data_IF_165336274483
#
_entry.id   IF_165336274483
#
_cell.length_a   1.000
_cell.length_b   1.000
_cell.length_c   1.000
_cell.angle_alpha   90.00
_cell.angle_beta   90.00
_cell.angle_gamma   90.00
#
_symmetry.space_group_name_H-M   'P 1'
#
loop_
_entity.id
_entity.type
_entity.pdbx_description
1 polymer ?
#
# COMPACT_ATOMS: atom_id res chain seq x y z
N UNK A 1 -16.48 -59.38 -14.18
CA UNK A 1 -17.33 -58.87 -13.32
C UNK A 1 -16.64 -57.24 -13.42
N UNK A 2 -17.20 -56.08 -13.89
CA UNK A 2 -16.46 -54.45 -13.49
C UNK A 2 -17.15 -53.71 -12.30
N UNK A 3 -15.77 -53.14 -11.51
CA UNK A 3 -16.55 -52.32 -10.47
C UNK A 3 -17.43 -51.33 -10.99
N UNK A 4 -18.51 -51.06 -10.22
CA UNK A 4 -18.63 -49.59 -10.96
C UNK A 4 -17.82 -48.21 -10.82
N UNK A 5 -17.43 -47.42 -11.69
CA UNK A 5 -16.80 -46.21 -11.11
C UNK A 5 -17.38 -45.96 -10.52
N UNK A 6 -16.35 -45.07 -9.44
CA UNK A 6 -17.11 -43.91 -8.60
C UNK A 6 -17.16 -42.71 -9.01
N UNK A 7 -17.93 -41.89 -9.23
CA UNK A 7 -17.91 -41.06 -9.71
C UNK A 7 -17.14 -39.75 -9.21
N UNK A 8 -16.15 -39.23 -9.90
CA UNK A 8 -15.15 -38.41 -9.10
C UNK A 8 -15.63 -37.04 -8.49
N UNK A 9 -15.95 -36.48 -8.02
CA UNK A 9 -16.65 -35.25 -7.27
C UNK A 9 -15.85 -33.92 -8.32
N UNK A 10 -16.90 -33.62 -8.97
CA UNK A 10 -16.59 -32.47 -9.97
C UNK A 10 -16.58 -31.27 -8.96
N UNK A 11 -15.05 -30.64 -8.98
CA UNK A 11 -15.20 -28.90 -8.34
C UNK A 11 -16.61 -28.35 -8.83
N UNK A 12 -17.04 -28.14 -7.60
CA UNK A 12 -17.95 -27.21 -7.55
C UNK A 12 -17.32 -25.93 -7.65
N UNK A 13 -17.37 -25.32 -8.95
CA UNK A 13 -17.29 -23.90 -9.36
C UNK A 13 -18.59 -23.07 -8.92
N UNK A 14 -18.29 -22.44 -7.62
CA UNK A 14 -19.08 -22.07 -7.08
C UNK A 14 -19.39 -21.14 -7.92
N UNK A 15 -20.49 -20.78 -9.10
CA UNK A 15 -21.11 -19.78 -10.07
C UNK A 15 -21.38 -18.43 -8.88
N UNK A 16 -20.41 -17.86 -9.05
CA UNK A 16 -20.48 -16.15 -8.67
C UNK A 16 -21.98 -15.95 -9.89
N UNK A 17 -22.79 -15.49 -9.12
CA UNK A 17 -23.99 -15.18 -9.70
C UNK A 17 -23.64 -14.04 -10.20
N UNK A 18 -24.27 -13.12 -11.04
CA UNK A 18 -24.04 -12.47 -12.69
C UNK A 18 -23.44 -10.58 -11.60
N UNK A 19 -24.57 -10.82 -10.71
CA UNK A 19 -24.48 -9.41 -9.58
C UNK A 19 -23.27 -9.63 -8.99
N UNK A 20 -23.03 -10.60 -8.44
CA UNK A 20 -21.42 -11.21 -7.45
C UNK A 20 -20.22 -10.65 -8.19
N UNK A 21 -20.49 -11.18 -9.52
CA UNK A 21 -19.55 -10.29 -10.31
C UNK A 21 -19.79 -9.16 -10.61
N UNK A 22 -20.56 -8.55 -10.91
CA UNK A 22 -20.64 -6.70 -11.29
C UNK A 22 -20.16 -5.84 -9.84
N UNK A 23 -20.59 -7.20 -8.25
CA UNK A 23 -20.15 -5.83 -7.61
C UNK A 23 -18.81 -6.41 -7.21
N UNK A 24 -17.79 -7.43 -7.50
CA UNK A 24 -16.89 -7.72 -7.12
C UNK A 24 -15.82 -7.02 -8.03
N UNK A 25 -16.15 -6.40 -9.59
CA UNK A 25 -15.98 -5.68 -10.19
C UNK A 25 -16.20 -4.14 -9.98
N UNK A 26 -16.89 -3.47 -9.88
CA UNK A 26 -17.19 -2.30 -8.71
C UNK A 26 -16.16 -1.80 -7.66
N UNK A 27 -15.84 -3.16 -6.88
CA UNK A 27 -15.29 -3.24 -5.77
C UNK A 27 -13.80 -2.95 -6.17
N UNK A 28 -13.37 -4.16 -7.24
CA UNK A 28 -12.11 -3.51 -7.45
C UNK A 28 -11.63 -2.41 -8.33
N UNK A 29 -12.84 -1.52 -9.22
CA UNK A 29 -12.46 -0.81 -9.56
C UNK A 29 -12.64 0.59 -8.37
N UNK A 30 -13.35 0.78 -7.36
CA UNK A 30 -12.96 1.66 -6.38
C UNK A 30 -11.75 1.41 -5.71
N UNK A 31 -10.81 0.25 -5.23
CA UNK A 31 -9.88 -0.31 -4.53
C UNK A 31 -8.69 0.21 -5.81
N UNK A 32 -8.84 -0.21 -7.10
CA UNK A 32 -7.71 0.45 -8.01
C UNK A 32 -8.33 1.84 -8.11
N UNK A 33 -8.95 2.80 -8.18
CA UNK A 33 -9.57 4.13 -8.07
C UNK A 33 -8.54 4.69 -6.49
N UNK A 34 -8.75 3.74 -5.57
CA UNK A 34 -8.10 4.37 -4.26
C UNK A 34 -6.87 4.33 -4.23
N UNK A 35 -6.01 3.13 -4.53
CA UNK A 35 -4.54 3.06 -5.13
C UNK A 35 -4.01 3.31 -5.99
N UNK A 36 -4.81 4.08 -7.33
CA UNK A 36 -4.08 4.75 -8.16
C UNK A 36 -3.80 5.99 -7.91
N UNK A 37 -4.97 6.70 -7.05
CA UNK A 37 -5.03 8.22 -7.04
C UNK A 37 -4.18 8.97 -5.50
N UNK A 38 -3.85 7.47 -4.87
CA UNK A 38 -2.97 8.03 -3.65
C UNK A 38 -1.70 7.31 -3.93
N UNK A 39 -0.72 7.12 -4.57
CA UNK A 39 0.46 6.63 -4.39
C UNK A 39 1.09 7.31 -3.12
N UNK A 40 0.43 6.25 -2.47
CA UNK A 40 0.61 6.37 -0.96
C UNK A 40 1.90 5.75 -1.15
N UNK A 41 3.46 5.96 -0.58
CA UNK A 41 4.13 4.90 -0.39
C UNK A 41 4.49 5.15 0.62
N UNK A 42 3.59 3.95 1.88
CA UNK A 42 3.63 4.05 3.39
C UNK A 42 5.46 4.15 3.92
N UNK A 43 6.31 3.68 3.14
CA UNK A 43 7.58 3.80 3.54
C UNK A 43 8.37 5.66 3.83
N UNK A 44 7.47 6.18 2.86
CA UNK A 44 7.69 7.77 3.12
C UNK A 44 6.85 8.48 3.76
N UNK A 45 5.88 7.85 4.27
CA UNK A 45 4.91 8.36 5.24
C UNK A 45 5.58 7.83 6.99
N UNK A 46 6.53 6.50 6.47
CA UNK A 46 7.32 5.95 7.92
C UNK A 46 7.98 6.55 8.13
N UNK A 47 9.07 6.99 7.17
CA UNK A 47 10.54 7.88 7.54
C UNK A 47 10.27 9.48 7.66
N UNK A 48 9.14 9.61 7.04
CA UNK A 48 8.82 10.99 7.55
C UNK A 48 8.51 11.24 8.87
N UNK A 49 7.87 9.98 9.25
CA UNK A 49 7.10 10.32 10.91
C UNK A 49 8.71 10.13 11.87
N UNK A 50 9.37 9.35 11.39
CA UNK A 50 10.77 8.96 12.05
C UNK A 50 11.57 9.99 12.40
N UNK A 51 11.89 10.76 10.91
CA UNK A 51 12.98 12.01 10.90
C UNK A 51 12.11 13.35 11.76
N UNK A 52 10.68 13.11 11.86
CA UNK A 52 10.00 14.13 12.74
C UNK A 52 10.08 13.44 14.66
N UNK A 53 9.66 12.62 14.68
CA UNK A 53 10.52 11.71 15.90
C UNK A 53 11.90 12.39 16.49
N UNK A 54 12.82 12.17 15.24
CA UNK A 54 14.50 12.83 15.70
C UNK A 54 14.58 14.04 15.91
N UNK A 55 14.14 14.88 15.08
CA UNK A 55 14.15 16.04 15.58
C UNK A 55 13.33 17.10 16.47
N UNK A 56 12.67 16.10 17.38
CA UNK A 56 11.61 16.68 18.23
C UNK A 56 12.87 16.26 19.43
N UNK A 57 13.49 15.24 19.42
CA UNK A 57 14.49 14.64 19.92
C UNK A 57 15.67 15.50 20.38
N UNK A 58 15.84 16.70 19.50
CA UNK A 58 16.95 17.49 18.84
C UNK A 58 17.78 17.40 18.35
N UNK A 59 17.46 16.57 17.52
CA UNK A 59 18.72 16.27 16.66
C UNK A 59 18.60 17.26 15.36
N UNK A 60 19.54 17.65 15.06
CA UNK A 60 19.74 19.09 13.78
C UNK A 60 19.56 18.37 12.49
N UNK A 61 19.29 19.09 12.04
CA UNK A 61 18.89 19.01 10.09
C UNK A 61 20.29 18.73 9.11
N UNK A 62 20.89 19.25 9.92
CA UNK A 62 22.30 18.79 9.16
C UNK A 62 22.49 17.26 10.01
N UNK A 63 22.64 16.80 10.62
CA UNK A 63 22.35 15.18 11.27
C UNK A 63 21.45 14.28 10.91
N UNK A 64 20.20 14.91 10.07
CA UNK A 64 19.42 14.00 9.36
C UNK A 64 19.70 13.94 7.90
N UNK A 65 19.97 14.72 7.34
CA UNK A 65 20.51 14.83 6.30
C UNK A 65 21.70 13.65 5.61
N UNK A 66 22.90 14.14 6.95
CA UNK A 66 23.55 12.88 6.29
C UNK A 66 23.50 11.55 6.75
N UNK A 67 22.90 11.03 7.72
CA UNK A 67 22.28 9.70 8.52
C UNK A 67 20.80 9.34 7.04
N UNK A 68 20.23 10.25 6.70
CA UNK A 68 18.95 9.60 5.66
C UNK A 68 19.78 9.81 4.19
N UNK A 69 20.89 10.21 3.73
CA UNK A 69 21.23 10.51 2.55
C UNK A 69 20.64 11.60 2.00
N UNK A 70 19.27 11.93 2.49
CA UNK A 70 18.12 12.70 1.52
C UNK A 70 18.47 14.42 1.34
N UNK A 71 18.59 14.68 0.13
CA UNK A 71 18.36 16.65 0.11
C UNK A 71 18.13 17.06 0.96
N UNK A 72 19.00 18.41 1.06
CA UNK A 72 17.64 19.25 2.37
C UNK A 72 16.66 20.13 1.77
N UNK A 73 16.47 19.94 1.24
CA UNK A 73 15.32 20.35 0.62
C UNK A 73 14.08 19.10 1.09
N UNK A 74 14.10 17.78 0.77
CA UNK A 74 13.52 16.99 0.63
C UNK A 74 13.46 16.41 2.27
N UNK A 75 14.52 16.89 3.50
CA UNK A 75 14.26 17.09 4.85
C UNK A 75 13.37 18.02 5.45
N UNK A 76 13.25 19.09 4.46
CA UNK A 76 13.08 20.41 5.02
C UNK A 76 11.40 19.69 4.88
N UNK A 77 10.66 18.89 3.90
CA UNK A 77 9.40 19.17 3.38
C UNK A 77 9.21 18.09 4.01
N UNK A 78 9.67 17.27 4.78
CA UNK A 78 9.32 16.13 5.84
C UNK A 78 9.07 16.65 6.65
N UNK A 79 10.07 17.44 7.24
CA UNK A 79 9.90 18.02 9.11
C UNK A 79 8.49 19.16 8.79
N UNK A 80 8.28 20.58 7.53
CA UNK A 80 7.00 20.85 7.57
C UNK A 80 5.20 20.32 7.17
N UNK A 81 5.68 18.97 7.29
CA UNK A 81 4.44 18.20 7.12
C UNK A 81 3.59 18.28 5.62
N UNK A 82 4.50 18.82 4.82
CA UNK A 82 4.13 19.18 3.17
C UNK A 82 4.83 17.60 2.73
N UNK A 83 3.34 17.25 1.61
CA UNK A 83 3.41 16.14 0.79
C UNK A 83 5.09 16.24 0.21
N UNK A 84 5.67 14.91 0.52
CA UNK A 84 7.27 15.00 0.30
C UNK A 84 6.76 13.36 -1.42
N UNK A 85 6.31 14.16 -2.91
CA UNK A 85 6.31 13.53 -3.31
C UNK A 85 7.73 12.39 -4.26
N UNK A 86 8.78 12.69 -3.59
CA UNK A 86 9.82 11.49 -3.61
C UNK A 86 10.20 10.50 -3.32
#
# INVERSE_FOLDING_TARGET
MAAPATPLPTPRKQLITAWQGRLLTRFAGVVQYVFARHPHRPDVALRNAAMRAASSRGVDRCALVRATGLSTATVAKALARKPTTE
#
